data_IF_377037961830
#
_entry.id   IF_377037961830
#
_cell.length_a   1.000
_cell.length_b   1.000
_cell.length_c   1.000
_cell.angle_alpha   90.00
_cell.angle_beta   90.00
_cell.angle_gamma   90.00
#
_symmetry.space_group_name_H-M   'P 1'
#
loop_
_entity.id
_entity.type
_entity.pdbx_description
1 polymer ?
#
# COMPACT_ATOMS: atom_id res chain seq x y z
N UNK A 1 8.53 12.05 12.01
CA UNK A 1 7.35 12.19 11.05
C UNK A 1 7.22 13.63 10.19
N UNK A 2 6.48 14.50 10.80
CA UNK A 2 6.26 16.09 10.77
C UNK A 2 7.52 16.77 10.42
N UNK A 3 8.94 16.72 10.88
CA UNK A 3 10.39 17.22 10.14
C UNK A 3 10.35 16.39 9.16
N UNK A 4 9.85 15.39 8.55
CA UNK A 4 10.25 14.80 7.77
C UNK A 4 9.58 15.04 6.62
N UNK A 5 7.96 15.04 6.83
CA UNK A 5 7.29 15.94 6.03
C UNK A 5 7.76 16.99 5.32
N UNK A 6 7.53 18.01 6.22
CA UNK A 6 8.48 19.34 6.06
C UNK A 6 9.65 19.51 4.82
N UNK A 7 10.79 18.45 5.39
CA UNK A 7 12.23 18.13 4.33
C UNK A 7 11.53 17.82 3.44
N UNK A 8 10.95 16.77 3.03
CA UNK A 8 10.66 15.89 1.86
C UNK A 8 9.66 17.41 1.05
N UNK A 9 8.77 18.36 1.46
CA UNK A 9 8.10 19.15 0.97
C UNK A 9 9.11 20.11 0.35
N UNK A 10 10.09 20.68 1.42
CA UNK A 10 10.75 21.74 0.48
C UNK A 10 12.25 21.17 -0.20
N UNK A 11 12.74 19.69 0.09
CA UNK A 11 13.36 19.31 -1.42
C UNK A 11 12.50 19.23 -2.46
N UNK A 12 11.23 19.24 -2.58
CA UNK A 12 10.04 18.96 -3.55
C UNK A 12 9.98 20.34 -4.65
N UNK A 13 9.87 21.53 -3.85
CA UNK A 13 10.25 22.70 -4.00
C UNK A 13 11.30 22.68 -4.80
N UNK A 14 12.30 22.21 -4.01
CA UNK A 14 13.65 22.85 -4.78
C UNK A 14 13.90 21.70 -6.29
N UNK A 15 13.18 20.79 -6.28
CA UNK A 15 13.46 19.78 -7.12
C UNK A 15 12.41 20.23 -8.36
N UNK A 16 11.30 20.61 -8.00
CA UNK A 16 10.31 21.58 -8.92
C UNK A 16 11.19 22.27 -9.88
N UNK A 17 11.84 23.48 -9.10
CA UNK A 17 12.34 25.03 -9.30
C UNK A 17 13.79 24.01 -10.70
N UNK A 18 14.46 23.09 -10.20
CA UNK A 18 15.45 22.44 -11.06
C UNK A 18 14.98 21.75 -12.34
N UNK A 19 13.83 21.20 -12.39
CA UNK A 19 13.06 20.48 -13.36
C UNK A 19 12.89 21.30 -14.35
N UNK A 20 12.63 22.53 -13.90
CA UNK A 20 12.39 23.52 -15.13
C UNK A 20 13.86 23.62 -16.41
N UNK A 21 14.44 23.40 -15.47
CA UNK A 21 16.07 23.57 -16.10
C UNK A 21 16.48 21.92 -16.87
N UNK A 22 15.80 20.43 -16.42
CA UNK A 22 16.23 19.14 -16.56
C UNK A 22 15.01 18.72 -16.46
N UNK A 23 14.62 18.24 -17.44
CA UNK A 23 13.09 16.95 -17.45
C UNK A 23 13.39 15.78 -17.34
N UNK A 24 14.75 15.54 -17.35
CA UNK A 24 15.18 13.82 -16.72
C UNK A 24 14.72 13.64 -15.50
N UNK A 25 14.97 15.11 -14.21
CA UNK A 25 15.24 14.36 -13.16
C UNK A 25 13.81 14.25 -12.69
N UNK A 26 13.51 13.02 -11.87
CA UNK A 26 12.45 12.17 -10.90
C UNK A 26 12.85 12.24 -9.87
N UNK A 27 11.73 13.05 -9.18
CA UNK A 27 11.86 13.16 -7.75
C UNK A 27 10.94 11.77 -6.91
N UNK A 28 12.24 11.75 -5.67
CA UNK A 28 11.15 10.36 -5.32
C UNK A 28 10.89 11.05 -3.72
N UNK A 29 9.67 10.21 -3.42
CA UNK A 29 9.21 11.03 -1.54
C UNK A 29 9.60 9.77 -0.99
N UNK A 30 9.76 9.88 0.33
CA UNK A 30 10.42 9.21 1.23
C UNK A 30 9.08 8.60 1.39
N UNK A 31 9.57 6.74 1.62
CA UNK A 31 9.08 6.15 1.81
C UNK A 31 7.92 6.38 3.42
N UNK A 32 8.57 6.97 4.43
CA UNK A 32 7.90 7.19 5.72
C UNK A 32 6.65 7.85 5.24
N UNK A 33 6.71 9.30 4.39
CA UNK A 33 5.77 10.30 3.90
C UNK A 33 4.43 9.18 3.24
N UNK A 34 5.04 8.14 2.41
CA UNK A 34 4.50 7.78 1.18
C UNK A 34 3.25 7.04 2.51
N UNK A 35 3.81 6.11 3.34
CA UNK A 35 2.87 4.84 4.32
C UNK A 35 2.16 5.59 5.25
N UNK A 36 2.38 7.29 5.83
CA UNK A 36 2.08 8.36 6.38
C UNK A 36 0.62 8.47 5.34
N UNK A 37 0.40 8.58 4.33
CA UNK A 37 -0.58 9.20 3.62
C UNK A 37 -1.29 8.06 3.29
N UNK A 38 -0.49 7.06 3.20
CA UNK A 38 -1.74 5.60 2.81
C UNK A 38 -2.33 5.54 3.79
N UNK A 39 -2.02 5.74 5.33
CA UNK A 39 -2.57 5.97 6.91
C UNK A 39 -3.88 6.63 6.87
N UNK A 40 -3.56 7.63 6.11
CA UNK A 40 -4.47 8.80 6.39
C UNK A 40 -5.59 8.66 4.99
N UNK A 41 -5.10 8.00 3.93
CA UNK A 41 -6.44 7.80 3.38
C UNK A 41 -7.26 5.90 3.86
N UNK A 42 -6.89 5.20 4.64
CA UNK A 42 -7.20 4.28 4.94
C UNK A 42 -8.30 4.59 6.06
N UNK A 43 -7.55 5.40 7.19
CA UNK A 43 -8.99 6.04 7.70
C UNK A 43 -9.39 7.25 8.16
N UNK A 44 -9.27 7.89 7.03
CA UNK A 44 -10.15 8.77 6.54
C UNK A 44 -10.42 9.02 5.54
N UNK A 45 -10.57 8.16 4.76
CA UNK A 45 -10.89 7.84 3.18
C UNK A 45 -10.02 9.39 1.89
N UNK A 46 -10.32 8.85 1.32
CA UNK A 46 -9.75 9.88 0.23
C UNK A 46 -9.84 11.64 0.31
N UNK A 47 -11.14 11.72 0.40
CA UNK A 47 -11.72 12.98 0.84
C UNK A 47 -10.56 13.47 1.96
N UNK A 48 -10.37 13.43 3.00
CA UNK A 48 -9.57 13.44 4.36
C UNK A 48 -7.55 13.36 3.48
N UNK A 49 -7.18 12.78 2.27
CA UNK A 49 -5.91 13.19 2.06
C UNK A 49 -6.50 14.26 0.68
N UNK A 50 -7.33 14.24 0.29
CA UNK A 50 -7.62 15.22 -0.87
C UNK A 50 -7.67 16.55 0.00
N UNK A 51 -8.19 16.95 0.74
CA UNK A 51 -8.63 17.69 1.93
C UNK A 51 -6.96 18.14 2.35
N UNK A 52 -6.21 17.13 2.89
CA UNK A 52 -4.83 17.62 3.18
C UNK A 52 -4.01 18.35 2.32
N UNK A 53 -4.11 17.84 1.20
CA UNK A 53 -3.43 18.10 -0.95
C UNK A 53 -4.07 19.26 -0.96
N UNK A 54 -5.61 20.37 -0.07
CA UNK A 54 -6.00 20.68 -0.46
C UNK A 54 -7.05 21.12 -2.28
N UNK A 55 -7.32 21.72 -2.97
CA UNK A 55 -7.86 21.42 -4.40
C UNK A 55 -6.82 22.29 -5.00
N UNK A 56 -5.32 21.16 -5.19
CA UNK A 56 -5.01 21.25 -6.11
C UNK A 56 -5.34 21.18 -7.26
N UNK A 57 -5.41 22.47 -7.96
CA UNK A 57 -6.12 22.74 -9.26
C UNK A 57 -7.52 22.07 -9.69
N UNK A 58 -8.70 22.36 -8.64
CA UNK A 58 -10.15 22.22 -9.16
C UNK A 58 -10.30 22.88 -9.85
N UNK A 59 -10.68 22.39 -11.28
CA UNK A 59 -11.13 23.35 -11.99
C UNK A 59 -10.14 23.15 -13.67
N UNK A 60 -8.86 23.21 -13.40
CA UNK A 60 -7.85 23.51 -14.15
C UNK A 60 -7.43 21.71 -14.79
N UNK A 61 -8.07 21.33 -15.97
CA UNK A 61 -7.92 20.03 -16.66
C UNK A 61 -6.87 19.71 -16.99
N UNK A 62 -6.92 18.53 -17.86
CA UNK A 62 -5.24 18.04 -17.93
C UNK A 62 -4.33 18.64 -18.70
N UNK A 63 -4.20 19.66 -19.46
CA UNK A 63 -3.65 20.54 -19.74
C UNK A 63 -2.77 22.18 -18.95
N UNK A 64 -3.22 22.07 -17.47
CA UNK A 64 -2.43 23.14 -16.80
C UNK A 64 -0.64 22.71 -17.08
N UNK A 65 0.03 23.47 -17.92
CA UNK A 65 1.20 23.07 -17.90
C UNK A 65 2.17 24.14 -16.57
N UNK A 66 2.46 23.71 -15.90
CA UNK A 66 3.47 24.57 -14.11
C UNK A 66 2.93 25.72 -14.78
N UNK A 67 1.58 26.33 -13.95
CA UNK A 67 1.20 27.62 -13.62
C UNK A 67 1.77 27.97 -12.64
N UNK A 68 2.66 29.07 -12.35
CA UNK A 68 3.78 29.63 -11.64
C UNK A 68 2.91 29.22 -10.13
N UNK A 69 3.67 28.36 -9.28
CA UNK A 69 3.48 28.48 -8.04
C UNK A 69 3.05 29.72 -7.36
N UNK A 70 1.97 29.94 -6.83
CA UNK A 70 1.17 31.35 -5.74
C UNK A 70 1.72 30.41 -4.29
N UNK A 71 2.13 31.36 -3.03
CA UNK A 71 1.85 31.38 -2.11
C UNK A 71 1.00 31.44 -1.23
N UNK A 72 -0.10 32.52 -2.05
CA UNK A 72 -1.57 32.38 -1.59
C UNK A 72 -2.44 31.25 -1.87
N UNK A 73 -1.60 30.66 -2.66
CA UNK A 73 -2.52 29.25 -2.94
C UNK A 73 -2.07 27.97 -2.26
N UNK A 74 -1.11 28.15 -1.33
CA UNK A 74 -0.26 26.93 -0.88
C UNK A 74 -0.99 25.82 -0.56
N UNK A 75 -1.11 24.89 -1.32
CA UNK A 75 -2.02 23.34 -1.19
C UNK A 75 -0.29 22.75 -1.04
N UNK A 76 -0.96 21.96 0.43
CA UNK A 76 0.04 20.76 0.90
C UNK A 76 0.74 19.78 -0.11
N UNK A 77 1.88 19.88 -0.31
CA UNK A 77 2.82 19.75 -1.97
C UNK A 77 3.07 17.80 -1.31
N UNK A 78 1.56 17.39 -1.39
CA UNK A 78 1.76 15.96 -1.30
C UNK A 78 1.99 14.70 -1.99
N UNK A 79 2.56 13.14 -2.46
CA UNK A 79 2.05 12.95 -3.08
C UNK A 79 1.21 12.00 -4.02
N UNK A 80 0.88 12.43 -5.18
CA UNK A 80 -0.44 11.87 -6.03
C UNK A 80 -0.94 10.37 -5.39
N UNK A 81 -2.11 10.27 -6.08
CA UNK A 81 -2.22 8.52 -5.42
C UNK A 81 -1.85 7.64 -6.58
N UNK A 82 -1.23 8.07 -7.67
CA UNK A 82 -0.41 7.49 -8.56
C UNK A 82 1.03 7.06 -8.11
N UNK A 83 1.32 8.16 -7.16
CA UNK A 83 3.15 7.99 -6.92
C UNK A 83 2.75 6.83 -6.12
N UNK A 84 2.08 6.71 -4.97
CA UNK A 84 2.12 6.09 -4.11
C UNK A 84 1.40 4.43 -4.47
N UNK A 85 0.49 4.54 -4.94
CA UNK A 85 0.46 3.11 -5.59
C UNK A 85 1.78 2.61 -6.01
N UNK A 86 2.35 3.44 -6.41
CA UNK A 86 3.35 2.48 -7.28
C UNK A 86 4.46 2.09 -6.25
N UNK A 87 5.08 2.73 -4.74
CA UNK A 87 5.79 2.44 -4.13
C UNK A 87 5.30 1.42 -2.69
N UNK A 88 3.66 1.28 -3.06
CA UNK A 88 2.79 0.38 -1.89
C UNK A 88 3.84 -0.63 -1.65
N UNK A 89 3.95 -1.04 -0.11
CA UNK A 89 4.96 -2.03 0.10
C UNK A 89 4.00 -3.42 -0.10
N UNK A 90 4.69 -4.48 -0.88
CA UNK A 90 3.33 -5.60 -0.98
C UNK A 90 2.66 -6.07 -0.08
N UNK A 91 1.56 -6.10 0.35
CA UNK A 91 0.15 -7.45 0.57
C UNK A 91 0.88 -8.46 0.02
N UNK A 92 0.70 -9.70 0.26
CA UNK A 92 0.08 -11.32 0.07
C UNK A 92 -0.82 -11.41 0.29
N UNK A 93 -2.01 -12.15 -1.14
CA UNK A 93 -3.13 -12.50 -0.99
C UNK A 93 -2.35 -14.43 -0.99
N UNK A 94 -1.45 -14.80 -0.57
CA UNK A 94 -0.91 -15.99 -0.34
C UNK A 94 -2.07 -16.55 0.84
N UNK A 95 -2.51 -17.55 0.96
CA UNK A 95 -3.31 -18.37 2.08
C UNK A 95 -1.76 -18.73 3.10
N UNK A 96 -2.40 -18.68 4.18
CA UNK A 96 -1.15 -19.02 4.96
C UNK A 96 -1.04 -18.26 6.11
N UNK A 97 -0.35 -18.59 7.53
CA UNK A 97 -0.08 -17.47 8.61
C UNK A 97 1.05 -16.23 8.21
N UNK A 98 0.47 -15.10 8.37
CA UNK A 98 1.12 -13.89 8.24
C UNK A 98 2.23 -13.85 9.49
N UNK A 99 3.52 -14.46 8.70
CA UNK A 99 4.94 -14.58 9.77
C UNK A 99 5.14 -12.93 10.49
N UNK A 100 5.02 -12.12 10.22
CA UNK A 100 5.23 -10.63 10.93
C UNK A 100 4.45 -10.13 11.69
N UNK A 101 2.92 -10.91 11.79
CA UNK A 101 2.75 -10.62 12.85
C UNK A 101 2.22 -11.81 14.20
N UNK A 102 2.58 -13.17 13.32
CA UNK A 102 2.90 -13.86 14.23
C UNK A 102 4.30 -13.63 15.56
N UNK A 103 5.32 -13.45 14.61
CA UNK A 103 6.79 -12.67 15.25
C UNK A 103 6.39 -11.78 16.14
N UNK A 104 5.45 -10.57 15.83
CA UNK A 104 4.96 -9.65 16.58
C UNK A 104 4.56 -10.10 17.73
N UNK A 105 3.54 -10.91 17.66
CA UNK A 105 3.07 -11.39 18.69
C UNK A 105 3.73 -12.36 19.94
N UNK A 106 4.77 -13.19 19.00
CA UNK A 106 5.65 -14.05 20.17
C UNK A 106 6.94 -12.76 20.58
N UNK A 107 7.00 -11.61 20.10
CA UNK A 107 8.02 -10.84 20.51
C UNK A 107 7.04 -9.57 22.04
N UNK A 108 5.62 -9.72 21.40
CA UNK A 108 4.77 -8.92 22.59
C UNK A 108 5.01 -10.04 23.79
N UNK A 109 4.54 -11.51 23.62
CA UNK A 109 4.59 -12.20 24.57
C UNK A 109 5.63 -12.50 25.32
N UNK A 110 6.76 -12.39 25.36
CA UNK A 110 8.35 -12.53 25.63
C UNK A 110 8.89 -11.28 25.94
N UNK A 111 8.20 -10.18 26.28
CA UNK A 111 8.49 -9.28 26.77
C UNK A 111 8.52 -8.71 28.75
N UNK A 112 9.91 -8.39 29.03
CA UNK A 112 10.01 -8.65 30.13
C UNK A 112 8.79 -7.86 31.03
N UNK A 113 7.99 -6.92 30.45
CA UNK A 113 7.00 -6.08 30.78
C UNK A 113 5.60 -6.50 29.75
N UNK A 114 5.43 -7.79 29.77
CA UNK A 114 4.19 -8.40 29.48
C UNK A 114 3.43 -9.27 30.11
N UNK A 115 2.34 -8.21 30.63
CA UNK A 115 1.08 -9.10 32.08
C UNK A 115 0.74 -9.99 31.40
N UNK A 116 1.02 -10.97 30.34
CA UNK A 116 0.76 -11.69 29.71
C UNK A 116 1.35 -13.23 30.56
N UNK A 117 -0.91 -13.67 31.25
CA UNK A 117 -0.58 -15.03 31.69
C UNK A 117 -0.15 -16.44 31.16
N UNK A 118 1.53 -16.23 31.67
CA UNK A 118 1.89 -18.18 31.10
C UNK A 118 1.70 -19.05 32.05
N UNK A 119 1.04 -20.34 31.10
CA UNK A 119 0.79 -21.25 31.98
C UNK A 119 1.71 -21.87 32.64
N UNK A 120 3.04 -22.34 32.26
CA UNK A 120 4.08 -22.36 32.85
C UNK A 120 5.18 -21.82 32.17
N UNK A 121 6.28 -21.38 32.85
CA UNK A 121 7.26 -21.06 32.42
C UNK A 121 8.76 -21.99 33.16
N UNK A 122 9.48 -22.25 32.12
CA UNK A 122 10.66 -23.17 32.64
C UNK A 122 12.37 -23.14 31.56
N UNK A 123 13.43 -22.54 32.23
CA UNK A 123 14.52 -22.16 31.67
C UNK A 123 14.30 -22.71 29.91
N UNK A 124 13.83 -24.02 29.69
CA UNK A 124 13.72 -24.39 28.21
C UNK A 124 12.10 -24.33 27.50
N UNK A 125 11.23 -23.58 28.27
CA UNK A 125 9.74 -23.62 27.51
C UNK A 125 9.48 -22.97 28.05
N UNK A 126 8.55 -22.06 27.33
CA UNK A 126 7.33 -21.16 27.88
C UNK A 126 6.01 -21.24 27.03
N UNK A 127 5.18 -21.38 28.01
CA UNK A 127 3.91 -22.27 27.63
C UNK A 127 2.59 -20.70 27.37
N UNK A 128 2.05 -20.80 26.46
CA UNK A 128 1.28 -19.38 26.02
C UNK A 128 0.26 -19.98 25.91
N UNK A 129 -0.86 -19.39 27.08
CA UNK A 129 -2.46 -20.01 25.91
C UNK A 129 -2.91 -18.90 25.01
N UNK A 130 -3.44 -19.50 24.15
CA UNK A 130 -3.96 -18.80 22.75
C UNK A 130 -5.01 -19.34 22.63
N UNK A 131 -5.93 -18.90 22.68
CA UNK A 131 -7.40 -19.09 22.41
C UNK A 131 -7.74 -18.76 20.53
N UNK A 132 -7.97 -19.44 19.97
CA UNK A 132 -8.49 -19.34 18.43
C UNK A 132 -9.68 -18.91 18.33
N UNK A 133 -10.35 -17.78 17.54
CA UNK A 133 -11.83 -17.95 17.04
C UNK A 133 -11.59 -18.06 15.82
N UNK A 134 -12.17 -18.90 14.65
CA UNK A 134 -12.05 -18.82 13.36
C UNK A 134 -13.51 -18.26 13.35
N UNK A 135 -13.56 -16.86 12.69
CA UNK A 135 -15.11 -16.56 11.90
C UNK A 135 -15.01 -16.23 10.53
N UNK A 136 -16.43 -16.92 9.93
CA UNK A 136 -16.27 -16.79 8.12
C UNK A 136 -17.09 -15.73 7.98
N UNK A 137 -16.41 -14.99 7.12
CA UNK A 137 -17.34 -13.79 6.48
C UNK A 137 -17.60 -14.77 5.23
N UNK A 138 -18.50 -15.32 5.00
CA UNK A 138 -18.95 -14.78 3.25
C UNK A 138 -18.90 -13.44 2.26
N UNK A 139 -17.96 -14.32 1.06
CA UNK A 139 -17.62 -13.33 0.77
C UNK A 139 -18.01 -13.34 -1.04
N UNK A 140 -18.63 -12.81 -1.34
CA UNK A 140 -19.01 -12.91 -2.79
C UNK A 140 -18.60 -13.49 -3.87
N UNK A 141 -19.15 -14.65 -4.31
CA UNK A 141 -17.93 -15.81 -5.25
C UNK A 141 -17.91 -14.71 -6.69
N UNK A 142 -16.57 -14.89 -7.12
CA UNK A 142 -15.83 -13.42 -8.19
C UNK A 142 -14.56 -14.24 -8.64
N UNK A 143 -14.20 -13.74 -9.53
CA UNK A 143 -12.52 -13.09 -9.59
C UNK A 143 -12.42 -11.85 -9.77
N UNK A 144 -11.43 -11.38 -9.69
CA UNK A 144 -11.42 -9.91 -9.13
C UNK A 144 -9.66 -10.21 -9.88
N UNK A 145 -9.36 -9.25 -11.04
CA UNK A 145 -7.95 -8.83 -10.84
C UNK A 145 -7.14 -8.09 -10.31
N UNK A 146 -6.26 -8.52 -9.73
CA UNK A 146 -5.58 -7.43 -8.75
C UNK A 146 -4.41 -6.79 -9.22
N UNK A 147 -4.72 -5.76 -9.80
CA UNK A 147 -3.39 -4.67 -10.97
C UNK A 147 -2.29 -4.77 -10.50
N UNK A 148 -1.89 -4.90 -8.83
CA UNK A 148 -0.49 -4.43 -7.82
C UNK A 148 -0.05 -5.60 -7.94
N UNK A 149 -0.23 -6.78 -8.11
CA UNK A 149 0.16 -8.16 -7.91
C UNK A 149 0.18 -9.02 -9.64
N UNK A 150 -0.62 -8.52 -10.37
CA UNK A 150 -0.80 -8.94 -11.83
C UNK A 150 -1.55 -10.01 -11.80
N UNK A 151 -2.08 -10.38 -10.92
CA UNK A 151 -2.90 -11.89 -10.53
C UNK A 151 -4.57 -11.89 -10.20
N UNK A 152 -5.01 -12.79 -10.84
CA UNK A 152 -6.25 -12.82 -10.85
C UNK A 152 -7.05 -13.48 -9.50
N UNK A 153 -7.46 -13.15 -8.20
CA UNK A 153 -8.29 -13.32 -7.11
C UNK A 153 -9.58 -14.25 -6.82
N UNK A 154 -9.58 -15.22 -5.74
CA UNK A 154 -10.90 -15.63 -5.87
C UNK A 154 -10.60 -17.28 -6.82
N UNK A 155 -9.53 -17.49 -7.01
CA UNK A 155 -9.67 -18.47 -7.81
C UNK A 155 -8.65 -19.77 -7.30
N UNK A 156 -9.19 -21.08 -7.43
CA UNK A 156 -7.98 -22.01 -6.28
C UNK A 156 -7.03 -22.41 -7.29
N UNK A 157 -6.69 -21.58 -8.42
CA UNK A 157 -5.28 -21.87 -9.15
C UNK A 157 -4.65 -20.37 -9.04
N UNK A 158 -3.18 -20.42 -8.83
CA UNK A 158 -2.50 -19.10 -8.88
C UNK A 158 -2.04 -18.49 -10.67
N UNK A 159 -3.61 -17.86 -10.60
CA UNK A 159 -3.71 -17.36 -12.31
C UNK A 159 -2.65 -15.91 -12.25
N UNK A 160 -1.69 -16.27 -12.31
CA UNK A 160 -0.74 -14.72 -12.76
C UNK A 160 -0.51 -14.77 -14.09
N UNK A 161 0.64 -13.93 -14.30
CA UNK A 161 0.58 -13.56 -15.68
C UNK A 161 1.74 -14.52 -16.60
N UNK A 162 2.46 -15.45 -15.73
CA UNK A 162 3.41 -16.67 -15.95
C UNK A 162 2.47 -18.00 -16.65
N UNK A 163 1.23 -17.91 -15.57
CA UNK A 163 0.46 -19.17 -15.81
C UNK A 163 -0.10 -18.75 -17.34
N UNK A 164 -0.70 -17.55 -17.49
CA UNK A 164 -1.42 -17.19 -18.86
C UNK A 164 -0.14 -17.33 -19.85
N UNK A 165 0.74 -16.80 -20.07
CA UNK A 165 1.88 -17.17 -20.81
C UNK A 165 2.50 -18.48 -21.24
N UNK A 166 2.53 -19.37 -20.07
CA UNK A 166 2.53 -20.67 -20.23
C UNK A 166 1.56 -21.57 -20.51
N UNK A 167 0.16 -20.90 -20.42
CA UNK A 167 -0.61 -21.71 -20.91
C UNK A 167 -0.93 -21.78 -22.88
N UNK A 168 -1.26 -22.93 -22.95
CA UNK A 168 -1.19 -22.67 -24.45
C UNK A 168 -2.77 -22.00 -24.65
N UNK A 169 -2.94 -20.90 -25.42
CA UNK A 169 -4.22 -20.63 -25.69
C UNK A 169 -5.16 -21.68 -26.36
N UNK A 170 -6.56 -22.39 -25.72
CA UNK A 170 -7.35 -23.17 -25.93
C UNK A 170 -7.57 -23.30 -27.00
N UNK A 171 -6.65 -24.36 -28.01
CA UNK A 171 -7.26 -25.56 -29.29
C UNK A 171 -8.53 -25.43 -29.33
N UNK A 172 -9.95 -24.42 -29.07
CA UNK A 172 -11.19 -24.54 -29.03
C UNK A 172 -11.49 -25.28 -30.35
N UNK A 173 -10.92 -26.51 -30.88
CA UNK A 173 -11.32 -26.67 -32.29
C UNK A 173 -12.73 -26.31 -32.11
N UNK A 174 -13.68 -25.69 -33.09
CA UNK A 174 -15.06 -25.94 -33.70
C UNK A 174 -15.28 -27.21 -34.03
N UNK A 175 -15.69 -28.07 -33.14
CA UNK A 175 -16.14 -29.31 -33.09
C UNK A 175 -17.51 -29.45 -34.13
N UNK A 176 -17.58 -29.17 -35.39
CA UNK A 176 -18.54 -29.00 -35.94
C UNK A 176 -19.51 -29.82 -36.32
N UNK A 177 -20.63 -29.88 -35.47
CA UNK A 177 -21.57 -30.50 -35.64
C UNK A 177 -22.71 -30.17 -36.52
#
# INVERSE_FOLDING_TARGET
>A
MFCILLKNAVSYVDWLVRREENHSLQFQWDNEVLQFLESLEYHGGRKVVNLLREPGHDGEGRSSAVSSFDWTKWNWLLPGKTTRDKMYSGYSTENGIYTPLLQSFLQLSSGPDGDMLTLCEDSTVKIIPVALAKDGMQLKPGLIYDTRQGKLIGSTLNLDYNYIKQGEPDNVGYDKE
#
